data_IF_770202254578
#
_entry.id   IF_770202254578
#
_cell.length_a   1.000
_cell.length_b   1.000
_cell.length_c   1.000
_cell.angle_alpha   90.00
_cell.angle_beta   90.00
_cell.angle_gamma   90.00
#
_symmetry.space_group_name_H-M   'P 1'
#
loop_
_entity.id
_entity.type
_entity.pdbx_description
1 polymer ?
#
# COMPACT_ATOMS: atom_id res chain seq x y z
N UNK A 1 17.13 -5.70 -15.83
CA UNK A 1 15.82 -5.95 -14.90
C UNK A 1 15.44 -5.21 -13.48
N UNK A 2 14.35 -5.18 -13.10
CA UNK A 2 13.44 -4.02 -12.97
C UNK A 2 14.23 -3.07 -11.50
N UNK A 3 14.23 -1.96 -11.78
CA UNK A 3 14.39 -0.96 -10.62
C UNK A 3 13.35 -1.07 -9.73
N UNK A 4 13.28 -1.93 -8.80
CA UNK A 4 12.45 -1.94 -7.65
C UNK A 4 12.55 -0.40 -6.83
N UNK A 5 11.68 0.67 -7.22
CA UNK A 5 11.68 1.62 -6.50
C UNK A 5 11.30 1.31 -5.00
N UNK A 6 12.54 1.49 -3.95
CA UNK A 6 12.59 1.17 -2.78
C UNK A 6 11.45 1.58 -2.06
N UNK A 7 10.17 1.51 -2.05
CA UNK A 7 8.99 1.29 -1.24
C UNK A 7 9.58 1.01 -0.16
N UNK A 8 10.20 1.87 0.95
CA UNK A 8 10.81 1.66 1.90
C UNK A 8 9.53 0.03 2.52
N UNK A 9 10.25 -0.86 3.35
CA UNK A 9 9.39 -1.76 4.03
C UNK A 9 8.72 -1.40 4.86
N UNK A 10 9.09 0.03 5.46
CA UNK A 10 8.25 0.56 6.78
C UNK A 10 6.99 1.44 5.97
N UNK A 11 7.27 1.84 5.07
CA UNK A 11 5.73 2.86 4.35
C UNK A 11 4.92 1.62 3.65
N UNK A 12 5.07 0.20 3.43
CA UNK A 12 4.40 -0.40 2.98
C UNK A 12 3.70 -1.04 4.34
N UNK A 13 4.06 -1.33 5.08
CA UNK A 13 3.76 -1.64 6.67
C UNK A 13 2.85 -0.67 7.19
N UNK A 14 2.93 0.85 7.20
CA UNK A 14 2.07 1.92 7.23
C UNK A 14 1.26 1.70 6.43
N UNK A 15 1.08 1.91 4.81
CA UNK A 15 -0.09 1.20 4.39
C UNK A 15 -1.37 0.76 4.63
N UNK A 16 -0.29 -0.98 4.42
CA UNK A 16 -1.24 -2.26 5.16
C UNK A 16 -1.89 -1.37 6.26
N UNK A 17 -1.25 -0.83 7.39
CA UNK A 17 -1.72 -0.79 8.45
C UNK A 17 -3.20 0.18 8.38
N UNK A 18 -2.77 1.34 7.43
CA UNK A 18 -3.86 1.97 7.24
C UNK A 18 -5.26 1.28 6.67
N UNK A 19 -4.99 0.22 5.64
CA UNK A 19 -5.84 -0.32 4.94
C UNK A 19 -6.67 -1.60 5.62
N UNK A 20 -6.07 -1.80 7.13
CA UNK A 20 -6.85 -2.77 8.22
C UNK A 20 -7.70 -2.19 8.91
N UNK A 21 -7.94 -0.68 8.70
CA UNK A 21 -9.26 -0.36 9.74
C UNK A 21 -10.84 -0.77 9.29
N UNK A 22 -11.52 -0.87 10.04
CA UNK A 22 -12.63 -1.33 9.21
C UNK A 22 -13.19 -0.44 8.49
N UNK A 23 -13.96 -0.35 7.44
CA UNK A 23 -14.94 0.42 6.55
C UNK A 23 -13.53 0.87 5.50
N UNK A 24 -12.37 1.04 5.33
CA UNK A 24 -11.46 1.62 4.37
C UNK A 24 -11.77 0.38 3.50
N UNK A 25 -11.22 1.12 2.28
CA UNK A 25 -11.33 -0.09 1.02
C UNK A 25 -9.46 0.27 0.68
N UNK A 26 -9.29 -1.06 0.47
CA UNK A 26 -7.51 -0.80 0.40
C UNK A 26 -7.26 -0.46 -1.23
N UNK A 27 -8.29 -0.31 -2.28
CA UNK A 27 -7.98 -0.03 -3.14
C UNK A 27 -7.93 1.64 -3.29
N UNK A 28 -8.61 1.94 -2.70
CA UNK A 28 -9.10 3.50 -2.87
C UNK A 28 -8.11 4.01 -1.54
N UNK A 29 -7.30 3.54 -0.24
CA UNK A 29 -6.50 3.84 0.09
C UNK A 29 -5.21 3.90 -1.10
N UNK A 30 -4.93 2.76 -1.60
CA UNK A 30 -3.56 2.36 -2.22
C UNK A 30 -3.64 3.86 -3.53
N UNK A 31 -4.50 3.83 -3.79
CA UNK A 31 -4.53 5.19 -4.86
C UNK A 31 -3.99 6.56 -4.07
N UNK A 32 -4.81 6.85 -3.35
CA UNK A 32 -4.81 8.18 -2.60
C UNK A 32 -3.39 8.48 -2.07
N UNK A 33 -2.52 7.51 -1.60
CA UNK A 33 -0.98 7.11 -1.22
C UNK A 33 -0.43 7.27 -2.21
N UNK A 34 -0.89 7.04 -3.44
CA UNK A 34 -0.42 6.56 -4.58
C UNK A 34 0.72 5.30 -4.72
N UNK A 35 0.16 4.61 -4.49
CA UNK A 35 0.61 2.70 -4.04
C UNK A 35 -0.04 2.06 -4.86
N UNK A 36 0.58 0.98 -5.51
CA UNK A 36 -0.39 0.10 -6.28
C UNK A 36 -0.68 -0.93 -5.34
N UNK A 37 -2.55 -1.01 -5.45
CA UNK A 37 -3.66 -1.33 -4.86
C UNK A 37 -3.36 -3.38 -4.41
N UNK A 38 -2.43 -3.84 -5.24
CA UNK A 38 -1.72 -5.22 -5.46
C UNK A 38 -0.34 -5.54 -4.58
N UNK A 39 0.31 -4.51 -3.83
CA UNK A 39 1.08 -4.19 -2.90
C UNK A 39 0.31 -4.47 -1.64
N UNK A 40 -0.38 -3.82 -1.35
CA UNK A 40 -1.00 -3.86 -0.35
C UNK A 40 -2.36 -4.72 0.10
N UNK A 41 -2.47 -5.28 -1.16
CA UNK A 41 -4.08 -7.21 -1.11
C UNK A 41 -3.29 -8.20 -1.20
N UNK A 42 -1.83 -8.08 -0.97
CA UNK A 42 -0.88 -9.53 -0.77
C UNK A 42 -0.10 -9.65 0.55
#
# INVERSE_FOLDING_TARGET
>A
MTQRRKSSAEFKREAVALTRQPGVSCRQMALEIGVNPNVLSR
#
